data_IF_881814161462
#
_entry.id   IF_881814161462
#
_cell.length_a   1.000
_cell.length_b   1.000
_cell.length_c   1.000
_cell.angle_alpha   90.00
_cell.angle_beta   90.00
_cell.angle_gamma   90.00
#
_symmetry.space_group_name_H-M   'P 1'
#
loop_
_entity.id
_entity.type
_entity.pdbx_description
1 polymer ?
#
# COMPACT_ATOMS: atom_id res chain seq x y z
N UNK A 1 8.07 1.85 -13.71
CA UNK A 1 6.92 1.12 -14.34
C UNK A 1 7.08 -0.63 -13.48
N UNK A 2 5.83 -0.90 -13.78
CA UNK A 2 5.63 -2.50 -12.83
C UNK A 2 5.78 -3.06 -14.00
N UNK A 3 6.26 -4.08 -14.33
CA UNK A 3 6.25 -5.45 -14.96
C UNK A 3 6.29 -7.00 -13.97
N UNK A 4 5.18 -7.99 -14.15
CA UNK A 4 4.93 -8.85 -14.14
C UNK A 4 4.84 -10.26 -15.15
N UNK A 5 5.23 -11.49 -14.81
CA UNK A 5 5.17 -12.45 -15.93
C UNK A 5 5.17 -13.90 -15.00
N UNK A 6 3.85 -14.36 -15.38
CA UNK A 6 4.03 -15.58 -14.75
C UNK A 6 3.67 -16.01 -13.19
N UNK A 7 3.23 -15.06 -12.51
CA UNK A 7 3.80 -15.06 -10.97
C UNK A 7 2.55 -16.18 -10.32
N UNK A 8 3.11 -17.06 -9.68
CA UNK A 8 2.44 -17.51 -8.98
C UNK A 8 2.50 -17.74 -7.65
N UNK A 9 1.73 -17.78 -6.23
CA UNK A 9 1.89 -17.81 -5.35
C UNK A 9 0.82 -19.08 -4.61
N UNK A 10 1.71 -20.03 -4.01
CA UNK A 10 0.54 -21.28 -3.59
C UNK A 10 1.41 -21.26 -1.85
N UNK A 11 0.07 -21.68 -1.30
CA UNK A 11 0.13 -21.82 0.18
C UNK A 11 -0.19 -23.10 0.29
N UNK A 12 0.05 -23.83 1.88
CA UNK A 12 -0.25 -25.21 2.78
C UNK A 12 -1.27 -24.95 2.87
N UNK A 13 -2.32 -25.91 2.57
CA UNK A 13 -3.73 -25.97 2.98
C UNK A 13 -4.03 -26.27 4.63
N UNK A 14 -2.93 -26.69 5.32
CA UNK A 14 -2.91 -26.86 6.75
C UNK A 14 -3.38 -29.24 6.62
N UNK A 15 -3.29 -29.49 5.53
CA UNK A 15 -3.35 -31.05 4.88
C UNK A 15 -2.05 -31.29 3.97
N UNK A 16 -1.11 -30.59 4.25
CA UNK A 16 -0.03 -31.17 3.10
C UNK A 16 -0.19 -30.88 1.56
N UNK A 17 -1.34 -30.49 1.16
CA UNK A 17 -1.36 -29.91 -0.22
C UNK A 17 -1.03 -28.74 -0.58
N UNK A 18 -0.81 -28.03 -1.52
CA UNK A 18 -1.02 -26.64 -1.86
C UNK A 18 -1.33 -25.69 -2.57
N UNK A 19 -1.98 -25.35 -2.01
CA UNK A 19 -3.46 -24.08 -2.56
C UNK A 19 -2.78 -23.03 -3.31
N UNK A 20 -3.22 -23.05 -4.65
CA UNK A 20 -3.14 -21.95 -5.36
C UNK A 20 -3.87 -20.42 -5.24
N UNK A 21 -3.15 -19.52 -4.63
CA UNK A 21 -3.79 -18.47 -3.88
C UNK A 21 -3.70 -17.37 -4.66
N UNK A 22 -2.96 -17.20 -5.68
CA UNK A 22 -2.64 -16.16 -6.60
C UNK A 22 -1.87 -17.08 -7.86
N UNK A 23 -2.35 -16.75 -9.03
CA UNK A 23 -1.98 -16.65 -10.41
C UNK A 23 -2.39 -15.45 -11.33
N UNK A 24 -1.19 -14.91 -11.59
CA UNK A 24 -1.04 -13.68 -12.60
C UNK A 24 -0.34 -14.01 -13.46
N UNK A 25 -0.74 -14.30 -15.16
CA UNK A 25 -0.03 -14.80 -16.16
C UNK A 25 0.69 -13.80 -16.65
N UNK A 26 0.22 -12.28 -16.70
CA UNK A 26 1.11 -10.77 -16.97
C UNK A 26 0.44 -9.60 -16.38
N UNK A 27 0.94 -8.60 -16.23
CA UNK A 27 0.57 -7.09 -15.52
C UNK A 27 1.41 -6.46 -16.12
N UNK A 28 1.21 -5.11 -16.24
CA UNK A 28 2.13 -4.11 -16.67
C UNK A 28 1.80 -3.12 -16.43
N UNK A 29 2.01 -2.04 -15.32
CA UNK A 29 1.68 -0.82 -15.27
C UNK A 29 2.90 0.73 -15.56
N UNK A 30 2.41 1.26 -16.16
CA UNK A 30 3.52 2.21 -16.80
C UNK A 30 3.83 3.64 -15.45
N UNK A 31 5.05 3.84 -15.70
CA UNK A 31 5.38 4.92 -14.51
C UNK A 31 4.34 6.09 -14.44
N UNK A 32 4.48 6.18 -13.02
CA UNK A 32 3.29 7.11 -12.63
C UNK A 32 1.86 6.56 -12.73
N UNK A 33 1.77 5.39 -13.21
CA UNK A 33 0.22 4.98 -13.47
C UNK A 33 -0.43 4.78 -12.33
N UNK A 34 -1.62 4.35 -12.71
CA UNK A 34 -2.87 3.78 -11.09
C UNK A 34 -3.56 3.00 -11.56
N UNK A 35 -3.69 2.09 -10.45
CA UNK A 35 -4.29 0.59 -11.12
C UNK A 35 -5.58 0.11 -9.58
N UNK A 36 -6.42 -0.23 -9.54
CA UNK A 36 -7.27 -0.60 -8.81
C UNK A 36 -7.21 -2.42 -9.82
N UNK A 37 -6.93 -2.82 -8.01
CA UNK A 37 -6.87 -4.16 -7.87
C UNK A 37 -8.10 -5.24 -7.29
N UNK A 38 -8.90 -5.94 -8.59
CA UNK A 38 -10.36 -6.26 -7.87
C UNK A 38 -10.28 -7.93 -7.97
N UNK A 39 -11.51 -8.28 -7.42
CA UNK A 39 -11.88 -9.84 -7.26
C UNK A 39 -12.42 -9.92 -6.05
N UNK A 40 -13.51 -11.10 -5.46
CA UNK A 40 -14.14 -11.91 -4.33
C UNK A 40 -12.80 -11.73 -3.09
N UNK A 41 -13.51 -12.00 -2.24
CA UNK A 41 -12.94 -11.75 -0.92
C UNK A 41 -12.32 -13.24 -1.20
N UNK A 42 -10.70 -13.74 -0.67
CA UNK A 42 -10.17 -14.39 -1.05
C UNK A 42 -9.69 -14.53 -2.48
N UNK A 43 -9.73 -13.87 -3.45
CA UNK A 43 -9.26 -13.80 -4.57
C UNK A 43 -7.49 -13.91 -4.84
N UNK A 44 -6.41 -13.15 -3.86
CA UNK A 44 -5.41 -13.28 -3.79
C UNK A 44 -4.77 -11.69 -4.02
N UNK A 45 -6.19 -10.61 -3.71
CA UNK A 45 -5.81 -9.33 -4.18
C UNK A 45 -4.52 -8.90 -2.91
N UNK A 46 -4.99 -9.18 -1.37
CA UNK A 46 -3.44 -9.13 -0.44
C UNK A 46 -2.31 -9.68 -0.89
N UNK A 47 -2.56 -10.72 -1.10
CA UNK A 47 -1.19 -11.43 -1.32
C UNK A 47 -0.63 -11.03 -2.74
N UNK A 48 -1.38 -10.41 -3.71
CA UNK A 48 -0.57 -9.65 -5.04
C UNK A 48 -0.01 -8.46 -4.39
N UNK A 49 -0.38 -7.41 -3.52
CA UNK A 49 0.37 -6.44 -3.06
C UNK A 49 1.42 -6.60 -2.09
N UNK A 50 1.56 -8.48 -1.32
CA UNK A 50 2.35 -8.62 -0.58
C UNK A 50 3.65 -8.74 -1.58
N UNK A 51 3.34 -9.74 -2.61
CA UNK A 51 4.36 -9.96 -3.45
C UNK A 51 5.31 -8.57 -4.35
N UNK A 52 4.36 -7.68 -4.55
CA UNK A 52 5.11 -6.56 -4.88
C UNK A 52 5.73 -5.63 -4.02
N UNK A 53 5.48 -5.61 -2.58
CA UNK A 53 6.18 -5.09 -2.07
C UNK A 53 7.41 -6.20 -1.48
N UNK A 54 7.76 -7.48 -1.80
CA UNK A 54 8.49 -7.90 -1.33
C UNK A 54 8.01 -8.62 0.00
N UNK A 55 7.01 -8.50 0.57
CA UNK A 55 6.49 -9.15 1.96
C UNK A 55 6.28 -10.60 1.36
N UNK A 56 6.04 -10.85 0.64
CA UNK A 56 5.98 -12.52 0.18
C UNK A 56 6.59 -12.64 -1.21
N UNK A 57 7.45 -14.22 -0.86
CA UNK A 57 7.89 -14.44 -1.74
C UNK A 57 7.57 -15.45 -3.03
N UNK A 58 6.86 -15.15 -3.93
CA UNK A 58 6.34 -16.24 -5.02
C UNK A 58 6.81 -17.57 -4.83
N UNK A 59 5.89 -18.26 -5.39
CA UNK A 59 6.54 -19.89 -5.54
C UNK A 59 6.99 -19.49 -7.43
N UNK A 60 6.70 -18.72 -8.10
CA UNK A 60 7.55 -18.66 -9.51
C UNK A 60 6.48 -17.28 -9.91
N UNK A 61 7.61 -17.32 -11.42
CA UNK A 61 7.42 -15.96 -11.53
C UNK A 61 8.48 -14.81 -11.78
N UNK A 62 8.25 -13.53 -12.21
CA UNK A 62 9.33 -12.64 -11.83
C UNK A 62 8.33 -11.35 -11.95
N UNK A 63 8.49 -10.12 -11.29
CA UNK A 63 8.23 -8.75 -10.64
C UNK A 63 9.62 -8.01 -10.79
N UNK A 64 9.45 -7.21 -11.76
CA UNK A 64 10.20 -6.19 -11.92
C UNK A 64 9.47 -4.54 -11.32
N UNK A 65 10.15 -3.28 -10.68
CA UNK A 65 9.51 -2.02 -10.38
C UNK A 65 10.79 -1.76 -10.69
N UNK A 66 10.40 -0.48 -11.86
CA UNK A 66 11.98 -0.05 -12.08
C UNK A 66 12.91 -0.59 -12.86
N UNK A 67 13.94 -0.34 -12.11
CA UNK A 67 15.21 -0.97 -11.91
C UNK A 67 15.21 -2.23 -11.38
N UNK A 68 14.14 -2.61 -10.58
CA UNK A 68 14.92 -3.67 -9.16
C UNK A 68 13.60 -4.50 -9.71
N UNK A 69 14.73 -6.31 -9.96
CA UNK A 69 13.89 -7.35 -9.78
C UNK A 69 13.63 -7.14 -8.63
N UNK A 70 12.19 -7.48 -7.78
CA UNK A 70 12.10 -7.99 -6.62
C UNK A 70 11.73 -9.57 -5.95
N UNK A 71 11.75 -10.28 -7.34
CA UNK A 71 11.57 -11.74 -6.77
C UNK A 71 13.02 -12.39 -6.83
N UNK A 72 14.29 -11.60 -7.20
CA UNK A 72 15.63 -12.02 -7.33
C UNK A 72 16.32 -11.35 -5.77
N UNK A 73 15.47 -10.59 -5.34
CA UNK A 73 16.15 -9.86 -3.97
C UNK A 73 16.12 -10.72 -2.37
N UNK A 74 17.13 -10.91 -1.93
CA UNK A 74 17.50 -11.51 -0.64
C UNK A 74 16.90 -10.66 0.04
N UNK A 75 16.56 -11.46 1.55
CA UNK A 75 15.98 -11.48 2.55
C UNK A 75 16.16 -9.15 2.95
N UNK A 76 17.36 -9.16 3.08
CA UNK A 76 17.86 -8.26 3.76
C UNK A 76 17.96 -7.17 2.34
N UNK A 77 17.78 -7.34 0.99
CA UNK A 77 17.97 -6.22 0.08
C UNK A 77 15.99 -6.19 -0.35
N UNK A 78 15.02 -7.38 0.25
CA UNK A 78 13.63 -6.76 0.31
C UNK A 78 13.46 -6.01 1.43
N UNK A 79 14.19 -6.26 2.65
CA UNK A 79 13.57 -4.62 3.29
C UNK A 79 14.00 -3.44 3.10
N UNK A 80 15.28 -3.37 2.40
CA UNK A 80 16.06 -2.10 1.89
C UNK A 80 14.97 -1.76 0.91
N UNK A 81 14.67 -2.16 0.17
CA UNK A 81 13.44 -2.14 -1.68
C UNK A 81 11.95 -1.67 -0.33
N UNK A 82 11.74 -2.08 0.82
CA UNK A 82 10.66 -2.04 1.51
C UNK A 82 10.49 -0.58 1.69
N UNK A 83 11.57 -0.12 2.69
CA UNK A 83 12.17 1.20 2.97
C UNK A 83 12.41 2.56 2.60
N UNK A 84 13.00 1.77 1.13
CA UNK A 84 13.10 3.23 0.35
C UNK A 84 12.16 3.03 -0.39
N UNK A 85 11.45 1.93 -1.21
CA UNK A 85 10.37 2.49 -2.27
C UNK A 85 9.04 2.37 -1.67
N UNK A 86 8.62 1.38 -1.01
CA UNK A 86 7.30 1.24 -0.91
C UNK A 86 6.72 1.91 0.04
N UNK A 87 5.60 2.23 -0.10
CA UNK A 87 4.80 2.72 0.74
C UNK A 87 3.54 2.18 1.01
N UNK A 88 3.04 1.34 2.10
CA UNK A 88 2.23 0.29 2.15
C UNK A 88 1.14 1.06 3.59
N UNK A 89 -0.30 0.82 2.40
CA UNK A 89 -1.41 1.84 3.63
C UNK A 89 -1.94 0.04 3.90
N UNK A 90 -2.03 -0.31 5.03
CA UNK A 90 -2.66 -1.65 5.29
C UNK A 90 -4.62 -1.03 5.90
N UNK A 91 -5.18 -2.43 5.58
CA UNK A 91 -6.61 -2.68 6.05
C UNK A 91 -6.95 -1.95 7.40
N UNK A 92 -6.18 -3.25 8.19
CA UNK A 92 -5.78 -2.11 9.50
C UNK A 92 -5.26 -1.27 9.86
N UNK A 93 -5.28 0.12 10.35
CA UNK A 93 -3.99 1.18 10.98
C UNK A 93 -3.14 0.37 11.61
N UNK A 94 -1.69 -0.35 11.50
CA UNK A 94 -0.72 -0.61 12.05
C UNK A 94 -0.44 -0.01 12.47
N UNK A 95 -0.85 1.19 13.43
CA UNK A 95 -0.04 2.03 14.37
C UNK A 95 0.61 1.75 15.25
N UNK A 96 1.67 2.14 15.85
CA UNK A 96 1.92 1.89 17.19
C UNK A 96 1.58 2.94 18.58
N UNK A 97 0.39 1.75 19.31
CA UNK A 97 -0.53 2.55 20.01
C UNK A 97 -0.19 3.65 20.83
N UNK A 98 1.20 3.46 21.76
CA UNK A 98 1.61 4.43 22.32
C UNK A 98 2.89 5.35 22.28
N UNK A 99 2.74 5.59 21.13
CA UNK A 99 3.46 6.79 20.41
C UNK A 99 2.37 7.75 19.92
N UNK A 100 2.54 8.69 20.00
CA UNK A 100 1.79 10.24 19.52
C UNK A 100 1.63 9.66 17.78
N UNK A 101 0.63 10.62 17.62
CA UNK A 101 0.77 10.87 15.60
C UNK A 101 1.99 11.46 15.24
N UNK A 102 2.70 12.16 15.58
CA UNK A 102 4.22 12.51 15.36
C UNK A 102 5.40 11.72 15.41
N UNK A 103 4.95 11.01 16.59
CA UNK A 103 6.04 10.12 16.40
C UNK A 103 5.80 8.81 16.25
N UNK A 104 4.36 8.44 15.72
CA UNK A 104 4.39 7.26 15.05
C UNK A 104 4.83 7.82 13.03
N UNK A 105 4.77 9.00 12.72
CA UNK A 105 5.61 9.26 11.44
C UNK A 105 6.95 9.61 11.39
N UNK A 106 7.35 10.09 12.16
CA UNK A 106 8.51 10.50 12.95
C UNK A 106 9.67 8.89 12.62
N UNK A 107 8.99 7.52 13.31
CA UNK A 107 9.44 6.10 13.44
C UNK A 107 9.27 5.67 12.16
N UNK A 108 8.23 6.01 10.91
CA UNK A 108 8.22 5.35 10.07
C UNK A 108 9.48 6.16 8.94
N UNK A 109 9.95 7.68 8.71
CA UNK A 109 10.79 8.43 8.47
C UNK A 109 12.45 7.92 8.81
N UNK A 110 12.60 7.45 10.12
CA UNK A 110 13.78 7.22 10.51
C UNK A 110 14.21 5.95 10.17
N UNK A 111 13.33 4.90 9.75
CA UNK A 111 13.48 3.37 9.55
C UNK A 111 14.09 3.47 8.25
N UNK A 112 14.09 4.73 7.13
CA UNK A 112 14.36 5.25 6.22
C UNK A 112 15.58 6.03 6.15
N UNK A 113 16.24 5.75 7.15
CA UNK A 113 17.58 7.05 7.45
C UNK A 113 17.35 8.50 7.37
N UNK A 114 15.48 8.78 7.30
CA UNK A 114 15.09 10.05 7.24
C UNK A 114 14.78 10.58 8.35
N UNK A 115 14.99 11.74 8.38
CA UNK A 115 14.40 13.01 10.01
C UNK A 115 13.40 13.49 9.26
N UNK A 116 11.81 13.43 10.18
CA UNK A 116 10.93 14.28 9.51
C UNK A 116 10.92 15.41 10.33
N UNK A 117 10.98 16.86 10.03
CA UNK A 117 11.21 17.56 10.69
C UNK A 117 9.49 18.31 10.99
N UNK A 118 9.55 19.17 12.29
CA UNK A 118 7.89 19.39 12.91
C UNK A 118 7.09 20.02 12.07
N UNK A 119 7.98 20.90 11.27
CA UNK A 119 7.44 21.82 9.84
C UNK A 119 6.33 20.85 8.78
N UNK A 120 7.20 19.85 8.93
CA UNK A 120 6.70 18.95 7.44
C UNK A 120 5.58 17.87 8.09
N UNK A 121 5.79 17.60 9.38
CA UNK A 121 4.90 16.81 10.04
C UNK A 121 3.43 17.37 10.18
N UNK A 122 3.50 18.62 10.17
CA UNK A 122 2.06 19.11 10.58
C UNK A 122 1.42 19.96 9.31
N UNK A 123 2.72 19.74 8.26
CA UNK A 123 2.03 20.53 7.07
C UNK A 123 1.23 18.88 6.61
N UNK A 124 1.50 18.11 6.58
CA UNK A 124 1.26 16.41 6.52
C UNK A 124 -0.47 16.07 6.97
N UNK A 125 -0.31 16.79 8.36
CA UNK A 125 -1.70 16.42 8.94
C UNK A 125 -2.58 17.51 8.63
N UNK A 126 -1.98 18.34 8.41
CA UNK A 126 -3.15 20.02 7.87
C UNK A 126 -3.49 19.08 6.65
N UNK A 127 -2.71 18.72 5.75
CA UNK A 127 -3.12 18.44 4.24
C UNK A 127 -4.41 16.87 4.63
N UNK A 128 -4.62 16.27 5.57
CA UNK A 128 -5.30 15.46 5.89
C UNK A 128 -6.69 15.71 6.93
N UNK A 129 -6.55 16.96 7.29
CA UNK A 129 -7.53 17.23 8.08
C UNK A 129 -7.34 17.27 9.49
N UNK A 130 -5.97 16.56 10.27
CA UNK A 130 -5.90 16.31 11.18
C UNK A 130 -4.48 17.15 12.23
N UNK A 131 -4.73 18.78 11.86
CA UNK A 131 -3.97 19.48 12.52
C UNK A 131 -4.59 19.16 14.40
N UNK A 132 -3.75 19.79 14.84
CA UNK A 132 -3.58 19.87 16.19
C UNK A 132 -3.17 18.81 17.05
N UNK A 133 -3.45 17.60 16.21
CA UNK A 133 -3.23 16.29 16.92
C UNK A 133 -1.98 15.50 16.90
N UNK A 134 -0.98 16.50 16.95
CA UNK A 134 0.65 15.80 16.36
C UNK A 134 0.93 15.34 18.07
N UNK A 135 0.34 15.47 18.72
CA UNK A 135 0.54 15.00 20.27
C UNK A 135 0.10 14.06 20.64
N UNK A 136 -0.98 13.83 20.34
CA UNK A 136 -2.39 12.62 20.49
C UNK A 136 -1.53 11.03 20.28
N UNK A 137 -2.26 10.85 21.21
CA UNK A 137 -1.34 8.85 20.95
C UNK A 137 -2.43 8.46 20.34
N UNK A 138 -2.03 7.32 19.56
CA UNK A 138 -2.72 6.62 18.39
C UNK A 138 -3.80 5.85 18.89
N UNK A 139 -3.71 5.18 20.59
CA UNK A 139 -4.89 4.51 20.65
C UNK A 139 -5.91 5.59 21.06
N UNK A 140 -5.93 6.92 21.02
CA UNK A 140 -6.85 7.78 21.27
C UNK A 140 -7.73 8.29 20.20
N UNK A 141 -7.34 8.04 18.83
CA UNK A 141 -7.80 8.13 17.43
C UNK A 141 -8.68 7.38 17.01
N UNK A 142 -10.11 8.01 16.32
CA UNK A 142 -10.99 7.30 15.82
C UNK A 142 -10.25 6.79 14.63
N UNK A 143 -11.24 5.37 14.07
CA UNK A 143 -10.81 4.68 13.37
C UNK A 143 -10.14 5.36 11.73
N UNK A 144 -11.12 6.45 11.48
CA UNK A 144 -10.83 7.36 10.54
C UNK A 144 -9.25 8.02 10.77
N UNK A 145 -9.28 8.68 11.78
CA UNK A 145 -8.11 9.68 12.50
C UNK A 145 -6.65 8.37 12.14
N UNK A 146 -6.91 7.34 12.74
CA UNK A 146 -6.01 6.12 12.45
C UNK A 146 -5.61 6.11 11.32
N UNK A 147 -6.64 5.89 10.72
CA UNK A 147 -6.46 5.56 8.90
C UNK A 147 -5.47 6.31 8.12
N UNK A 148 -5.85 7.77 8.57
CA UNK A 148 -5.08 9.07 7.89
C UNK A 148 -3.96 8.78 8.54
N UNK A 149 -3.54 8.58 9.52
CA UNK A 149 -2.32 8.64 10.34
C UNK A 149 -1.69 7.64 9.39
N UNK A 150 -1.92 6.22 9.15
CA UNK A 150 -1.81 5.17 8.57
C UNK A 150 -0.85 5.91 7.03
N UNK A 151 -2.03 6.19 6.52
CA UNK A 151 -1.36 6.73 5.34
C UNK A 151 -0.26 7.57 4.91
N UNK A 152 -0.23 8.50 5.73
CA UNK A 152 1.31 9.65 6.09
C UNK A 152 2.30 8.92 6.43
N UNK A 153 2.01 7.64 7.64
CA UNK A 153 3.31 6.76 7.59
C UNK A 153 4.07 6.62 6.46
N UNK A 154 2.67 5.92 5.86
CA UNK A 154 3.20 5.18 4.30
C UNK A 154 4.07 6.32 3.01
N UNK A 155 3.61 7.41 3.56
CA UNK A 155 3.78 8.98 2.59
C UNK A 155 5.16 9.54 2.83
N UNK A 156 5.81 9.89 3.94
CA UNK A 156 6.46 10.49 4.57
C UNK A 156 8.14 10.13 4.27
N UNK A 157 7.98 9.06 3.61
CA UNK A 157 8.97 8.05 2.52
C UNK A 157 9.34 9.09 1.94
N UNK A 158 8.62 9.04 1.02
CA UNK A 158 8.25 9.46 -0.42
C UNK A 158 8.50 8.58 -1.33
N UNK A 159 7.55 6.98 -1.50
CA UNK A 159 7.65 6.17 -1.89
C UNK A 159 7.40 6.41 -3.22
N UNK A 160 8.30 5.60 -4.34
CA UNK A 160 8.17 5.20 -5.89
C UNK A 160 6.80 4.38 -5.91
N UNK A 161 6.50 3.29 -4.83
CA UNK A 161 5.05 2.55 -4.77
C UNK A 161 4.41 3.00 -3.97
N UNK A 162 3.31 3.18 -3.53
CA UNK A 162 1.97 3.50 -2.60
C UNK A 162 0.96 2.04 -3.14
N UNK A 163 0.83 1.29 -2.39
CA UNK A 163 0.36 0.23 -2.35
C UNK A 163 -1.06 0.13 -1.42
N UNK A 164 -2.06 0.11 -1.59
CA UNK A 164 -3.10 0.20 -0.07
C UNK A 164 -4.18 -1.16 -0.60
N UNK A 165 -4.33 -1.67 0.62
CA UNK A 165 -5.37 -2.57 0.85
C UNK A 165 -6.18 -2.45 1.43
N UNK A 166 -7.82 -2.07 0.85
CA UNK A 166 -8.99 -2.12 1.10
C UNK A 166 -8.92 -0.83 2.08
N UNK A 167 -8.22 0.30 1.67
CA UNK A 167 -7.74 1.71 2.22
C UNK A 167 -8.93 2.07 3.09
N UNK A 168 -10.46 2.00 2.96
CA UNK A 168 -11.56 2.89 3.42
C UNK A 168 -12.35 1.48 3.82
N UNK A 169 -11.84 0.06 3.97
CA UNK A 169 -13.28 -0.95 4.52
C UNK A 169 -13.66 -0.65 6.09
N UNK A 170 -13.06 0.27 6.74
CA UNK A 170 -13.23 0.55 8.24
C UNK A 170 -14.06 1.95 8.37
N UNK A 171 -14.07 2.66 7.30
CA UNK A 171 -14.43 3.77 7.43
C UNK A 171 -15.94 4.35 6.81
N UNK A 172 -16.67 5.24 7.13
CA UNK A 172 -17.84 5.82 6.99
C UNK A 172 -17.12 6.27 5.32
N UNK A 173 -18.59 6.96 4.48
CA UNK A 173 -18.24 6.99 3.51
C UNK A 173 -17.61 8.40 3.21
N UNK A 174 -18.09 9.40 3.91
CA UNK A 174 -17.19 10.55 3.68
C UNK A 174 -15.64 10.74 4.23
N UNK A 175 -15.77 10.12 5.18
CA UNK A 175 -14.24 9.71 5.38
C UNK A 175 -13.56 9.03 4.65
N UNK A 176 -14.15 7.61 3.92
CA UNK A 176 -13.53 7.20 2.83
C UNK A 176 -13.09 7.92 1.70
N UNK A 177 -13.81 8.55 1.26
CA UNK A 177 -13.59 9.69 0.40
C UNK A 177 -12.79 10.41 0.54
N UNK A 178 -12.41 11.25 1.29
CA UNK A 178 -11.37 12.24 2.02
C UNK A 178 -10.14 11.48 2.11
N UNK A 179 -10.07 10.00 2.29
CA UNK A 179 -9.04 9.54 2.29
C UNK A 179 -7.92 9.08 0.75
N UNK A 180 -9.36 8.99 -0.12
CA UNK A 180 -8.75 8.76 -1.54
C UNK A 180 -8.30 9.77 -2.35
N UNK A 181 -8.83 11.02 -1.97
CA UNK A 181 -8.87 12.39 -2.41
C UNK A 181 -7.64 12.76 -2.09
N UNK A 182 -7.09 12.14 -0.80
CA UNK A 182 -5.55 12.49 -0.05
C UNK A 182 -4.32 12.08 -1.06
N UNK A 183 -4.70 10.41 -1.03
CA UNK A 183 -3.96 9.55 -1.93
C UNK A 183 -3.87 9.71 -3.81
N UNK A 184 -5.09 9.91 -3.86
CA UNK A 184 -4.86 10.50 -5.30
C UNK A 184 -4.22 12.15 -5.96
N UNK A 185 -4.36 12.82 -4.58
CA UNK A 185 -3.82 14.45 -4.64
C UNK A 185 -2.11 13.68 -4.53
N UNK A 186 -1.66 13.29 -3.63
CA UNK A 186 -0.26 12.78 -3.63
C UNK A 186 0.22 11.59 -4.67
N UNK A 187 -0.52 11.15 -5.35
CA UNK A 187 -0.10 10.40 -6.27
C UNK A 187 0.08 11.10 -7.79
N UNK A 188 -0.66 12.35 -7.92
CA UNK A 188 -0.50 12.88 -9.29
C UNK A 188 0.78 13.79 -8.81
N UNK A 189 0.87 14.82 -7.13
CA UNK A 189 1.94 15.33 -6.81
C UNK A 189 3.57 14.67 -7.38
N UNK A 190 2.99 13.65 -6.75
CA UNK A 190 4.63 12.87 -6.43
C UNK A 190 5.12 11.85 -7.59
N UNK A 191 4.04 11.97 -8.61
CA UNK A 191 3.85 10.39 -9.59
C UNK A 191 4.69 9.37 -9.20
N UNK A 192 4.02 9.27 -8.18
CA UNK A 192 4.27 7.46 -7.42
C UNK A 192 3.43 6.57 -8.29
N UNK A 193 3.53 5.38 -8.07
CA UNK A 193 3.05 3.90 -9.03
C UNK A 193 1.61 4.15 -7.71
N UNK A 194 0.66 3.98 -8.02
CA UNK A 194 -0.58 3.78 -7.06
C UNK A 194 -0.98 2.40 -7.45
N UNK A 195 -1.10 1.10 -6.52
CA UNK A 195 -1.69 0.00 -6.69
C UNK A 195 -2.54 0.37 -5.40
N UNK A 196 -4.01 0.15 -5.42
CA UNK A 196 -5.13 -0.05 -4.79
C UNK A 196 -6.14 -1.29 -4.58
N UNK A 197 -6.06 -2.33 -3.85
CA UNK A 197 -6.99 -3.59 -3.79
C UNK A 197 -8.28 -3.13 -2.97
N UNK A 198 -9.43 -3.24 -3.33
CA UNK A 198 -10.34 -3.27 -2.77
C UNK A 198 -11.90 -3.62 -3.66
N UNK A 199 -13.11 -4.13 -2.98
CA UNK A 199 -14.13 -4.41 -3.35
C UNK A 199 -15.28 -3.28 -3.19
N UNK A 200 -14.57 -2.28 -2.90
CA UNK A 200 -15.81 -0.95 -2.79
C UNK A 200 -15.82 -0.09 -4.56
N UNK A 201 -16.78 -0.37 -5.16
CA UNK A 201 -17.13 0.39 -6.45
C UNK A 201 -17.12 1.93 -6.38
N UNK A 202 -17.38 2.21 -5.48
CA UNK A 202 -17.07 4.11 -4.99
C UNK A 202 -15.42 4.29 -5.63
N UNK A 203 -14.70 3.38 -4.37
CA UNK A 203 -12.92 3.49 -5.21
C UNK A 203 -12.46 3.12 -6.61
N UNK A 204 -13.32 1.35 -6.72
CA UNK A 204 -12.98 1.03 -8.11
C UNK A 204 -12.91 2.42 -9.42
N UNK A 205 -14.11 3.42 -9.17
CA UNK A 205 -14.46 4.22 -10.24
C UNK A 205 -13.82 5.36 -9.88
N UNK A 206 -12.85 5.45 -8.85
CA UNK A 206 -11.70 6.72 -9.06
C UNK A 206 -10.41 6.50 -9.99
N UNK A 207 -10.07 4.59 -10.13
CA UNK A 207 -8.54 4.46 -11.49
C UNK A 207 -9.17 4.42 -12.48
N UNK A 208 -8.11 4.75 -13.56
CA UNK A 208 -8.48 4.62 -14.59
C UNK A 208 -8.29 3.17 -15.23
N UNK A 209 -7.35 2.29 -14.73
CA UNK A 209 -7.07 1.51 -14.98
C UNK A 209 -7.30 0.15 -13.86
N UNK A 210 -8.52 -1.21 -14.41
CA UNK A 210 -9.07 -2.38 -13.80
C UNK A 210 -7.88 -3.65 -13.57
N UNK A 211 -7.51 -4.06 -12.84
CA UNK A 211 -7.12 -5.58 -12.65
C UNK A 211 -8.23 -6.62 -12.12
N UNK A 212 -8.20 -7.21 -12.90
CA UNK A 212 -8.86 -8.91 -12.18
C UNK A 212 -7.88 -9.79 -11.54
N UNK A 213 -7.90 -10.02 -10.22
CA UNK A 213 -6.78 -10.82 -10.03
C UNK A 213 -7.19 -12.54 -10.72
N UNK A 214 -8.53 -12.53 -10.56
CA UNK A 214 -8.61 -13.89 -10.70
C UNK A 214 -9.20 -14.21 -12.20
N UNK A 215 -9.55 -13.03 -12.97
CA UNK A 215 -9.27 -12.80 -14.29
C UNK A 215 -7.92 -13.15 -15.08
N UNK A 216 -7.26 -12.84 -13.73
CA UNK A 216 -5.42 -12.41 -14.36
C UNK A 216 -5.23 -11.52 -15.78
N UNK A 217 -6.06 -10.42 -15.40
CA UNK A 217 -6.14 -9.69 -16.98
C UNK A 217 -6.68 -7.85 -16.70
N UNK A 218 -6.49 -7.48 -17.51
CA UNK A 218 -6.83 -5.93 -17.42
C UNK A 218 -8.50 -6.08 -17.61
N UNK A 219 -9.81 -5.29 -17.62
CA UNK A 219 -10.71 -4.83 -17.62
C UNK A 219 -11.37 -3.72 -18.36
#
# INVERSE_FOLDING_TARGET
MITIHHLICDFPDGGGKMLRALSVPSFTLPDGGMAVITGPSGSGKTTFLHCLSGLLTPAAGTISIGDVTVTSLSADERCAFRLSRVGYVFQKPLLLPYLTVAENIRFSASLAGKRAEKGEIENLLERVGLSGLENRRADRLSGGQQQRVSFLRAIVRRPSLLLADEPTASLDEENGRKLMDFMLAYQREEGCLLLCATHDKRVMNRFPLRYDVQKGAFL
#
